data_IF_681601195112
#
_entry.id   IF_681601195112
#
_cell.length_a   1.000
_cell.length_b   1.000
_cell.length_c   1.000
_cell.angle_alpha   90.00
_cell.angle_beta   90.00
_cell.angle_gamma   90.00
#
_symmetry.space_group_name_H-M   'P 1'
#
loop_
_entity.id
_entity.type
_entity.pdbx_description
1 polymer ?
#
# COMPACT_ATOMS: atom_id res chain seq x y z
N UNK A 1 18.98 -1.53 -17.99
CA UNK A 1 18.12 -1.19 -17.71
C UNK A 1 17.47 -0.95 -16.23
N UNK A 2 18.09 -0.34 -15.23
CA UNK A 2 17.52 0.04 -14.33
C UNK A 2 16.43 1.07 -14.33
N UNK A 3 14.96 0.58 -14.52
CA UNK A 3 13.78 1.31 -13.94
C UNK A 3 13.62 1.20 -12.18
N UNK A 4 13.82 2.49 -11.85
CA UNK A 4 13.87 2.39 -10.49
C UNK A 4 12.33 1.89 -9.74
N UNK A 5 12.17 0.68 -9.61
CA UNK A 5 10.84 -0.12 -9.05
C UNK A 5 10.02 0.82 -8.45
N UNK A 6 8.58 1.23 -8.73
CA UNK A 6 8.30 2.24 -7.43
C UNK A 6 8.02 1.92 -6.48
N UNK A 7 8.16 2.45 -5.18
CA UNK A 7 8.06 1.30 -3.91
C UNK A 7 7.26 2.36 -3.35
N UNK A 8 6.33 3.14 -3.27
CA UNK A 8 5.73 4.07 -2.51
C UNK A 8 4.36 4.27 -3.85
N UNK A 9 3.77 5.07 -3.03
CA UNK A 9 2.08 5.47 -4.06
C UNK A 9 1.74 6.91 -3.31
N UNK A 10 1.80 8.15 -2.81
CA UNK A 10 1.38 8.92 -2.64
C UNK A 10 0.15 9.50 -2.91
N UNK A 11 -0.08 9.05 -4.53
CA UNK A 11 -1.07 9.96 -5.15
C UNK A 11 -2.38 8.70 -4.97
N UNK A 12 -2.36 7.84 -4.10
CA UNK A 12 -3.72 7.05 -3.74
C UNK A 12 -4.09 7.14 -2.16
N UNK A 13 -3.45 8.06 -1.28
CA UNK A 13 -4.16 8.70 -0.26
C UNK A 13 -5.11 9.49 -0.24
N UNK A 14 -6.29 8.99 0.31
CA UNK A 14 -7.69 9.40 0.17
C UNK A 14 -8.69 9.13 -0.86
N UNK A 15 -7.64 8.06 -1.62
CA UNK A 15 -8.78 7.15 -2.58
C UNK A 15 -9.53 6.20 -1.87
N UNK A 16 -10.63 5.26 -2.46
CA UNK A 16 -10.90 3.89 -1.52
C UNK A 16 -9.88 3.08 -1.76
N UNK A 17 -10.20 2.15 -0.91
CA UNK A 17 -8.98 0.83 -0.66
C UNK A 17 -9.13 -0.16 -1.83
N UNK A 18 -10.44 -0.50 -3.17
CA UNK A 18 -10.53 -0.57 -3.91
C UNK A 18 -9.56 -0.04 -5.13
N UNK A 19 -9.93 1.05 -4.99
CA UNK A 19 -9.19 2.08 -6.47
C UNK A 19 -7.70 2.32 -6.53
N UNK A 20 -7.33 2.31 -4.83
CA UNK A 20 -5.89 2.72 -4.90
C UNK A 20 -5.11 0.94 -4.99
N UNK A 21 -5.80 -0.24 -4.72
CA UNK A 21 -5.61 -1.36 -5.10
C UNK A 21 -4.82 -1.68 -6.54
N UNK A 22 -6.21 -1.05 -7.85
CA UNK A 22 -5.62 -1.28 -9.05
C UNK A 22 -4.42 -0.43 -9.26
N UNK A 23 -4.23 0.66 -8.83
CA UNK A 23 -3.47 1.76 -8.75
C UNK A 23 -2.18 0.87 -8.62
N UNK A 24 -2.13 0.52 -7.16
CA UNK A 24 -0.57 -0.30 -7.08
C UNK A 24 -0.01 -1.64 -7.60
N UNK A 25 -1.16 -2.42 -8.06
CA UNK A 25 -1.36 -3.37 -9.11
C UNK A 25 -0.69 -3.17 -10.55
N UNK A 26 -1.10 -2.38 -10.85
CA UNK A 26 -0.85 -2.12 -12.46
C UNK A 26 0.60 -1.50 -12.21
N UNK A 27 1.34 -0.23 -11.26
CA UNK A 27 2.67 -0.26 -11.23
C UNK A 27 3.86 -1.79 -10.65
N UNK A 28 2.91 -2.08 -9.75
CA UNK A 28 3.78 -3.41 -9.08
C UNK A 28 2.75 -4.68 -9.36
N UNK A 29 3.07 -5.35 -10.58
CA UNK A 29 2.01 -6.79 -10.03
C UNK A 29 2.39 -7.87 -9.52
N UNK A 30 3.50 -8.07 -8.85
CA UNK A 30 3.87 -8.80 -8.31
C UNK A 30 3.72 -8.39 -6.45
N UNK A 31 2.76 -7.62 -6.58
CA UNK A 31 2.30 -6.78 -5.27
C UNK A 31 1.71 -7.94 -4.16
N UNK A 32 2.18 -8.13 -3.16
CA UNK A 32 1.37 -9.04 -1.96
C UNK A 32 0.31 -7.28 -1.05
N UNK A 33 -0.39 -6.85 -1.69
CA UNK A 33 -1.43 -6.00 -0.81
C UNK A 33 -2.19 -6.39 0.61
N UNK A 34 -1.37 -5.68 1.69
CA UNK A 34 -1.86 -6.15 3.04
C UNK A 34 -2.92 -4.81 3.48
N UNK A 35 -3.92 -4.85 3.74
CA UNK A 35 -4.94 -4.06 4.25
C UNK A 35 -5.45 -4.24 5.49
N UNK A 36 -4.72 -2.92 6.30
CA UNK A 36 -4.70 -2.65 7.41
C UNK A 36 -5.48 -1.37 7.85
N UNK A 37 -6.25 -0.77 9.13
CA UNK A 37 -6.40 -0.45 10.05
C UNK A 37 -5.67 0.67 10.30
N UNK A 38 -5.67 2.05 9.85
CA UNK A 38 -4.39 3.31 10.73
C UNK A 38 -4.52 2.97 12.17
N UNK A 39 -2.91 3.14 12.06
CA UNK A 39 -3.18 2.89 14.23
C UNK A 39 -2.59 0.86 14.11
N UNK A 40 -2.74 0.02 13.64
CA UNK A 40 -2.63 -1.26 13.75
C UNK A 40 -1.04 -1.78 13.90
N UNK A 41 -1.10 -1.94 14.80
CA UNK A 41 1.02 -2.90 15.25
C UNK A 41 0.87 -3.22 14.27
N UNK A 42 2.12 -3.50 13.28
CA UNK A 42 2.90 -4.27 12.32
C UNK A 42 3.75 -5.15 13.27
N UNK A 43 3.12 -6.55 13.77
CA UNK A 43 4.25 -7.31 14.60
C UNK A 43 5.12 -7.76 13.86
N UNK A 44 5.48 -8.02 12.44
CA UNK A 44 6.39 -8.66 11.49
C UNK A 44 7.53 -6.98 11.80
N UNK A 45 9.01 -7.23 12.06
CA UNK A 45 9.69 -6.50 11.46
C UNK A 45 10.29 -6.81 9.89
N UNK A 46 10.46 -8.20 9.90
CA UNK A 46 10.85 -8.51 8.71
C UNK A 46 10.33 -7.26 7.61
N UNK A 47 10.71 -7.20 6.35
CA UNK A 47 10.95 -6.35 5.42
C UNK A 47 11.06 -7.87 3.95
N UNK A 48 9.49 -7.54 3.21
CA UNK A 48 9.14 -8.13 2.23
C UNK A 48 9.35 -6.90 0.90
N UNK A 49 10.41 -7.05 -0.28
CA UNK A 49 10.07 -6.14 -1.31
C UNK A 49 8.89 -6.39 -2.37
N UNK A 50 8.22 -7.15 -1.94
CA UNK A 50 6.86 -7.81 -2.13
C UNK A 50 6.00 -7.07 -2.09
N UNK A 51 5.78 -6.94 -0.61
CA UNK A 51 4.40 -6.64 0.21
C UNK A 51 4.71 -4.91 -0.04
N UNK A 52 3.03 -4.85 -0.30
CA UNK A 52 2.75 -2.74 0.30
C UNK A 52 1.91 -3.19 1.13
N UNK A 53 1.99 -2.64 2.26
CA UNK A 53 0.41 -2.30 3.07
C UNK A 53 0.02 -0.84 2.98
N UNK A 54 -1.49 -1.10 2.79
CA UNK A 54 -2.04 0.26 2.90
C UNK A 54 -2.95 0.16 4.07
N UNK A 55 -2.57 1.42 4.85
CA UNK A 55 -3.81 1.49 5.76
C UNK A 55 -4.76 2.78 5.59
N UNK A 56 -5.86 2.01 5.97
CA UNK A 56 -7.04 2.91 5.97
C UNK A 56 -7.58 3.10 6.84
N UNK A 57 -8.57 4.15 6.94
CA UNK A 57 -9.44 5.53 7.60
C UNK A 57 -10.72 3.93 7.61
N UNK A 58 -11.19 3.42 8.18
CA UNK A 58 -11.71 2.11 8.55
C UNK A 58 -13.75 3.09 8.28
N UNK A 59 -13.62 4.10 8.67
CA UNK A 59 -14.75 4.87 8.59
C UNK A 59 -15.23 5.25 6.96
N UNK A 60 -14.34 6.31 6.91
CA UNK A 60 -13.99 6.59 5.68
C UNK A 60 -13.78 5.52 3.98
N UNK A 61 -13.24 4.65 4.65
CA UNK A 61 -12.59 3.65 3.16
C UNK A 61 -12.01 3.79 2.47
N UNK A 62 -11.00 5.05 3.24
CA UNK A 62 -9.88 5.29 2.21
C UNK A 62 -8.39 5.53 3.14
N UNK A 63 -7.73 5.35 1.58
CA UNK A 63 -6.45 5.27 2.34
C UNK A 63 -5.90 6.31 3.09
N UNK A 64 -5.41 6.05 4.23
CA UNK A 64 -5.32 7.10 5.62
C UNK A 64 -3.56 7.39 5.35
N UNK A 65 -2.57 6.59 4.99
CA UNK A 65 -1.46 6.85 4.97
C UNK A 65 -0.56 6.42 3.20
N UNK A 66 0.57 6.81 3.01
CA UNK A 66 1.26 6.32 1.32
C UNK A 66 1.67 5.24 1.87
N UNK A 67 0.74 4.09 0.92
CA UNK A 67 1.95 3.07 0.62
C UNK A 67 2.70 2.75 0.49
N UNK A 68 3.55 1.76 1.21
CA UNK A 68 5.11 1.73 0.50
C UNK A 68 5.10 -0.03 0.66
N UNK A 69 6.27 -0.11 0.09
CA UNK A 69 7.03 -1.73 -0.31
C UNK A 69 7.71 -1.58 1.11
N UNK A 70 7.07 -2.97 1.97
CA UNK A 70 7.74 -3.19 3.05
C UNK A 70 6.87 -3.77 4.54
#
# INVERSE_FOLDING_TARGET
>A
MSCSAKTSWPEVVGLLVEEAKKIILQDKPDAQIVVLAVGTPTPTKEFFEWRVRVFIDTVAQTVAETPRVG
#
